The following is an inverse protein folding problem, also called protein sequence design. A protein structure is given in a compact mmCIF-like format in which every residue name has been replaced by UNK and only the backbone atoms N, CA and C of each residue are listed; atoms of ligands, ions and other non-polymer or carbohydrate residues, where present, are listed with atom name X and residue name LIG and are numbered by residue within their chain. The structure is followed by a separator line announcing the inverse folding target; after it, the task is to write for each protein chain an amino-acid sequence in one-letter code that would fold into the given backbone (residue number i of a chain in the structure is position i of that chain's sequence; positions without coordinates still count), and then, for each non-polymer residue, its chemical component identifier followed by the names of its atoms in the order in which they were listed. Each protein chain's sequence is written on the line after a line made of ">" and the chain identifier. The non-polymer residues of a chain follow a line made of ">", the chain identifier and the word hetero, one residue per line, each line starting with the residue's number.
data_IF_381670692273
#
_entry.id   IF_381670692273
#
_cell.length_a   1.000
_cell.length_b   1.000
_cell.length_c   1.000
_cell.angle_alpha   90.00
_cell.angle_beta   90.00
_cell.angle_gamma   90.00
#
_symmetry.space_group_name_H-M   'P 1'
#
loop_
_entity.id
_entity.type
_entity.pdbx_description
1 polymer ?
#
# COMPACT_ATOMS: atom_id res chain seq x y z
N UNK A 1 -8.34 8.47 23.94
CA UNK A 1 -8.13 8.59 23.08
C UNK A 1 -6.54 8.54 22.82
N UNK A 2 -5.73 8.24 22.30
CA UNK A 2 -4.44 8.60 22.23
C UNK A 2 -4.22 9.97 21.22
N UNK A 3 -3.33 10.42 21.06
CA UNK A 3 -3.22 11.54 19.90
C UNK A 3 -2.31 10.91 18.98
N UNK A 4 -2.87 10.88 18.21
CA UNK A 4 -1.68 10.59 16.89
C UNK A 4 -0.74 11.67 16.76
N UNK A 5 0.29 10.95 16.38
CA UNK A 5 1.31 12.25 16.54
C UNK A 5 0.70 12.78 14.47
N UNK A 6 1.63 14.10 14.43
CA UNK A 6 1.47 14.78 12.89
C UNK A 6 1.96 13.62 11.92
N UNK A 7 3.36 12.54 12.28
CA UNK A 7 3.78 12.11 11.40
C UNK A 7 3.22 11.07 10.77
N UNK A 8 2.48 10.38 12.17
CA UNK A 8 1.19 9.13 11.67
C UNK A 8 0.54 9.61 10.70
N UNK A 9 0.18 11.10 10.93
CA UNK A 9 -1.21 11.35 10.39
C UNK A 9 -0.70 11.78 8.86
N UNK A 10 0.70 12.31 8.55
CA UNK A 10 1.34 12.19 7.17
C UNK A 10 1.24 10.95 6.85
N UNK A 11 1.78 9.99 7.58
CA UNK A 11 1.93 8.95 6.74
C UNK A 11 0.81 7.73 6.30
N UNK A 12 -0.50 8.43 7.05
CA UNK A 12 -1.34 7.26 6.71
C UNK A 12 -2.34 8.20 5.75
N UNK A 13 -1.90 9.63 5.14
CA UNK A 13 -2.05 10.38 4.02
C UNK A 13 -1.86 10.24 3.12
N UNK A 14 -0.24 9.81 3.26
CA UNK A 14 0.49 9.02 2.31
C UNK A 14 0.07 7.49 1.60
N UNK A 15 -0.42 6.63 3.06
CA UNK A 15 -0.67 5.58 2.04
C UNK A 15 -1.86 5.42 1.56
N UNK A 16 -2.95 6.33 2.01
CA UNK A 16 -4.40 6.28 1.28
C UNK A 16 -4.19 6.82 -0.29
N UNK A 17 -3.42 7.77 -0.59
CA UNK A 17 -2.96 8.13 -2.11
C UNK A 17 -1.95 6.79 -2.66
N UNK A 18 -1.51 6.31 -1.83
CA UNK A 18 -0.95 5.07 -2.75
C UNK A 18 -1.89 4.20 -3.30
N UNK A 19 -2.79 3.64 -2.50
CA UNK A 19 -3.60 2.95 -2.91
C UNK A 19 -4.33 3.37 -4.48
N UNK A 20 -4.38 4.79 -4.79
CA UNK A 20 -4.84 5.16 -6.28
C UNK A 20 -3.92 4.37 -7.34
N UNK A 21 -2.47 4.24 -7.01
CA UNK A 21 -1.52 4.13 -7.95
C UNK A 21 -1.85 2.57 -8.68
N UNK A 22 -1.77 2.80 -9.70
CA UNK A 22 -1.41 1.44 -10.42
C UNK A 22 -0.52 0.84 -9.85
N UNK A 23 -0.78 -0.98 -9.58
CA UNK A 23 -0.32 -1.74 -8.68
C UNK A 23 0.72 -2.38 -9.54
N UNK A 24 0.75 -2.72 -11.24
CA UNK A 24 1.73 -2.68 -12.07
C UNK A 24 2.96 -1.71 -12.04
N UNK A 25 2.59 0.19 -11.76
CA UNK A 25 3.48 1.14 -11.95
C UNK A 25 4.59 0.85 -10.88
N UNK A 26 3.55 0.51 -9.15
CA UNK A 26 4.49 0.45 -8.22
C UNK A 26 5.21 -0.65 -8.46
N UNK A 27 4.93 -2.18 -9.23
CA UNK A 27 5.80 -2.67 -9.54
C UNK A 27 6.98 -2.36 -10.56
N UNK A 28 6.85 -1.62 -11.13
CA UNK A 28 7.72 -1.62 -12.26
C UNK A 28 8.78 -0.93 -11.59
N UNK A 29 8.03 0.52 -11.09
CA UNK A 29 9.48 0.77 -10.07
C UNK A 29 10.15 0.06 -8.96
N UNK A 30 9.52 -0.61 -8.44
CA UNK A 30 10.28 -1.72 -7.70
C UNK A 30 10.81 -2.69 -8.38
N UNK A 31 11.13 -3.00 -9.77
CA UNK A 31 11.54 -3.71 -10.35
C UNK A 31 12.88 -2.89 -10.89
N UNK A 32 12.86 -2.42 -11.28
CA UNK A 32 14.02 -1.43 -12.29
C UNK A 32 14.41 0.23 -11.65
N UNK A 33 13.86 0.44 -10.28
CA UNK A 33 14.59 2.22 -9.49
C UNK A 33 16.02 1.26 -8.94
N UNK A 34 17.06 2.28 -9.31
CA UNK A 34 18.31 2.35 -9.35
C UNK A 34 18.81 2.61 -8.05
N UNK A 35 18.00 3.35 -7.16
CA UNK A 35 18.24 3.54 -5.47
C UNK A 35 17.92 2.37 -4.85
N UNK A 36 18.70 2.01 -4.00
CA UNK A 36 18.36 1.21 -2.89
C UNK A 36 17.40 0.99 -1.96
N UNK A 37 17.63 2.25 -1.95
CA UNK A 37 16.16 2.74 -0.36
C UNK A 37 15.10 2.89 -0.96
N UNK A 38 14.75 3.62 -2.27
CA UNK A 38 13.84 3.97 -3.05
C UNK A 38 12.91 2.40 -3.84
N UNK A 39 13.92 1.54 -4.04
CA UNK A 39 13.67 0.61 -4.18
C UNK A 39 12.72 -0.45 -3.70
N UNK A 40 13.44 -0.37 -2.49
CA UNK A 40 12.72 -0.95 -0.99
C UNK A 40 11.29 -0.22 -0.87
N UNK A 41 11.25 0.96 -0.72
CA UNK A 41 9.69 1.49 -0.79
C UNK A 41 9.17 1.60 -1.42
N UNK A 42 9.30 1.50 -2.73
CA UNK A 42 8.40 1.02 -3.76
C UNK A 42 7.76 -0.41 -3.46
N UNK A 43 8.86 -1.30 -3.35
CA UNK A 43 8.36 -2.94 -2.77
C UNK A 43 7.38 -2.95 -2.25
N UNK A 44 7.81 -2.41 -0.66
CA UNK A 44 6.81 -2.20 0.45
C UNK A 44 5.42 -1.86 -0.24
N UNK A 45 5.43 -0.46 -1.03
CA UNK A 45 4.36 -0.37 -1.64
C UNK A 45 3.60 -0.72 -2.28
N UNK A 46 4.39 -1.55 -2.84
CA UNK A 46 3.63 -2.77 -3.99
C UNK A 46 3.13 -3.74 -2.93
N UNK A 47 3.55 -4.75 -2.13
CA UNK A 47 3.13 -5.16 -1.25
C UNK A 47 1.97 -5.06 -0.26
N UNK A 48 2.13 -3.62 0.05
CA UNK A 48 1.09 -2.79 0.82
C UNK A 48 -0.26 -3.03 0.48
N UNK A 49 -0.31 -2.50 -1.23
CA UNK A 49 -1.41 -2.18 -2.08
C UNK A 49 -2.19 -3.54 -2.35
N UNK A 50 -1.05 -4.34 -2.33
CA UNK A 50 -2.09 -5.89 -2.81
C UNK A 50 -2.49 -6.22 -1.48
N UNK A 51 -2.01 -6.46 -0.29
CA UNK A 51 -2.77 -6.55 0.95
C UNK A 51 -3.99 -5.95 1.14
N UNK A 52 -4.02 -4.83 0.78
CA UNK A 52 -5.29 -3.69 0.74
C UNK A 52 -6.50 -4.44 -0.10
N UNK A 53 -6.05 -4.80 -0.83
CA UNK A 53 -7.17 -5.45 -2.26
C UNK A 53 -7.42 -6.34 -1.72
N UNK A 54 -6.95 -7.66 -1.83
CA UNK A 54 -6.96 -8.81 -1.31
C UNK A 54 -7.70 -8.69 0.49
N UNK A 55 -7.55 -8.64 1.32
CA UNK A 55 -8.54 -8.02 2.54
C UNK A 55 -10.15 -7.41 2.17
N UNK A 56 -9.54 -6.28 0.88
CA UNK A 56 -11.59 -5.80 1.23
C UNK A 56 -11.84 -6.96 0.26
N UNK A 57 -11.50 -7.66 -0.92
CA UNK A 57 -11.84 -9.23 -1.59
C UNK A 57 -12.30 -9.48 -0.98
N UNK A 58 -11.62 -10.58 0.39
CA UNK A 58 -12.23 -10.98 1.44
C UNK A 58 -13.24 -10.77 2.27
N UNK A 59 -13.09 -9.35 2.68
CA UNK A 59 -13.85 -8.70 3.82
C UNK A 59 -15.67 -8.81 2.72
N UNK A 60 -15.69 -8.58 1.48
CA UNK A 60 -16.68 -8.49 0.55
C UNK A 60 -17.45 -9.96 -0.05
N UNK A 61 -16.38 -11.33 0.16
CA UNK A 61 -16.46 -12.27 0.12
C UNK A 61 -16.90 -12.91 1.81
N UNK A 62 -16.74 -12.48 3.01
CA UNK A 62 -17.33 -12.83 4.20
C UNK A 62 -18.93 -12.13 3.94
N UNK A 63 -19.59 -11.67 2.95
CA UNK A 63 -21.56 -12.15 2.22
C UNK A 63 -21.12 -13.27 1.39
N UNK A 64 -20.09 -13.90 0.91
CA UNK A 64 -19.72 -15.45 -0.19
C UNK A 64 -18.76 -16.19 -0.09
N UNK A 65 -18.98 -16.78 1.19
CA UNK A 65 -17.62 -17.62 1.11
C UNK A 65 -16.90 -18.03 0.10
N UNK A 66 -15.75 -18.62 0.73
CA UNK A 66 -14.83 -20.08 0.31
C UNK A 66 -14.57 -20.87 2.04
#
# INVERSE_FOLDING_TARGET
>A
MSKQTKDEQLLNEFLENVKEISVTDLLNHALYEKDPAKKAVFKALYDYVIDERQTKIINQQKGCII
#
